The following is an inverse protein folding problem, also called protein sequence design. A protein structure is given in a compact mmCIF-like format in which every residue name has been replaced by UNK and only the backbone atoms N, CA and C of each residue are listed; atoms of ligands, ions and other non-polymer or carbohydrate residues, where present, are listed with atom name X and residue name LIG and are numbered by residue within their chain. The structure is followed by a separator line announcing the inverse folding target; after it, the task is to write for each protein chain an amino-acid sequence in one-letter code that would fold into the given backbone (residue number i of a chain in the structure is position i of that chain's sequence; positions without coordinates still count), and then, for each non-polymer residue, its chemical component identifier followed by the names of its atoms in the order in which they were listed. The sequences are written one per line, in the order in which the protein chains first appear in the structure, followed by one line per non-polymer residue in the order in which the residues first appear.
data_IF_704733814237
#
_entry.id   IF_704733814237
#
_cell.length_a   1.000
_cell.length_b   1.000
_cell.length_c   1.000
_cell.angle_alpha   90.00
_cell.angle_beta   90.00
_cell.angle_gamma   90.00
#
_symmetry.space_group_name_H-M   'P 1'
#
loop_
_entity.id
_entity.type
_entity.pdbx_description
1 polymer ?
#
# COMPACT_ATOMS: atom_id res chain seq x y z
N UNK A 1 6.39 1.35 -2.73
CA UNK A 1 5.35 0.63 -2.22
C UNK A 1 4.83 0.09 -3.36
N UNK A 2 4.62 -1.17 -4.27
CA UNK A 2 4.73 -1.89 -4.81
C UNK A 2 3.65 -2.79 -4.62
N UNK A 3 3.45 -3.86 -5.75
CA UNK A 3 2.37 -4.55 -5.99
C UNK A 3 2.67 -5.36 -7.22
N UNK A 4 1.87 -6.99 -7.09
CA UNK A 4 1.84 -7.54 -8.00
C UNK A 4 0.46 -8.09 -8.28
N UNK A 5 -0.75 -8.21 -8.88
CA UNK A 5 -0.49 -6.43 -10.09
C UNK A 5 -0.67 -5.59 -9.50
N UNK A 6 -0.42 -4.48 -10.59
CA UNK A 6 -0.61 -3.27 -10.00
C UNK A 6 -1.69 -2.86 -9.66
N UNK A 7 -1.98 -1.84 -8.72
CA UNK A 7 -3.23 -1.81 -7.81
C UNK A 7 -3.16 0.15 -7.33
N UNK A 8 -4.13 0.36 -6.76
CA UNK A 8 -4.57 1.27 -5.93
C UNK A 8 -4.09 1.09 -4.50
N UNK A 9 -3.31 2.28 -4.25
CA UNK A 9 -2.68 2.45 -2.85
C UNK A 9 -3.15 3.30 -2.28
N UNK A 10 -4.13 3.15 -0.55
CA UNK A 10 -4.86 4.22 0.57
C UNK A 10 -4.02 4.19 1.48
N UNK A 11 -3.48 5.39 1.99
CA UNK A 11 -2.94 5.25 3.29
C UNK A 11 -3.24 6.05 4.46
N UNK A 12 -4.40 5.04 5.43
CA UNK A 12 -5.34 5.74 6.82
C UNK A 12 -6.41 5.79 5.65
N UNK A 13 -6.87 5.24 4.90
CA UNK A 13 -8.19 5.66 4.11
C UNK A 13 -7.97 6.88 3.08
N UNK A 14 -6.98 7.43 2.69
CA UNK A 14 -6.56 8.52 1.77
C UNK A 14 -5.82 8.09 0.06
N UNK A 15 -6.59 8.16 -0.66
CA UNK A 15 -6.02 7.85 -2.07
C UNK A 15 -4.37 7.99 -2.13
N UNK A 16 -3.79 7.37 -2.05
CA UNK A 16 -1.95 8.19 -2.96
C UNK A 16 -1.50 7.36 -3.97
N UNK A 17 -2.47 7.16 -5.28
CA UNK A 17 -2.07 7.06 -6.45
C UNK A 17 -2.07 4.98 -6.37
N UNK A 18 -1.89 4.98 -7.91
CA UNK A 18 -1.44 3.59 -7.99
C UNK A 18 -0.17 3.17 -7.76
N UNK A 19 0.29 1.78 -8.10
CA UNK A 19 1.64 1.55 -7.77
C UNK A 19 2.08 1.40 -8.75
N UNK A 20 3.79 1.13 -8.82
CA UNK A 20 4.28 1.58 -7.68
C UNK A 20 4.42 3.49 -7.06
N UNK A 21 4.52 2.96 -6.02
CA UNK A 21 4.30 4.81 -4.90
C UNK A 21 6.02 4.48 -4.87
N UNK A 22 6.63 5.14 -5.26
CA UNK A 22 8.25 5.55 -5.30
C UNK A 22 8.64 6.60 -4.70
N UNK A 23 7.90 8.02 -4.33
CA UNK A 23 8.19 8.60 -3.40
C UNK A 23 6.64 8.96 -2.71
N UNK A 24 7.03 8.67 -1.43
CA UNK A 24 5.89 8.49 -0.67
C UNK A 24 6.00 9.49 0.69
N UNK A 25 5.88 10.27 1.15
CA UNK A 25 6.67 10.72 2.50
C UNK A 25 5.13 10.83 3.50
N UNK A 26 5.70 9.47 4.54
CA UNK A 26 4.59 9.16 5.60
C UNK A 26 4.36 9.72 7.02
N UNK A 27 4.60 10.37 7.66
CA UNK A 27 4.68 10.24 9.06
C UNK A 27 4.85 9.14 9.98
N UNK A 28 5.76 9.55 10.99
CA UNK A 28 6.23 8.11 11.74
C UNK A 28 5.32 7.98 12.44
N UNK A 29 4.84 6.84 12.32
CA UNK A 29 3.88 5.57 13.45
C UNK A 29 3.25 4.69 12.69
N UNK A 30 2.04 4.37 13.33
CA UNK A 30 1.51 3.35 12.37
C UNK A 30 0.17 3.53 11.70
N UNK A 31 0.26 3.05 10.05
CA UNK A 31 -0.46 3.43 9.79
C UNK A 31 -0.62 2.29 8.72
N UNK A 32 -2.42 2.49 8.31
CA UNK A 32 -3.08 1.23 7.11
C UNK A 32 -3.14 1.76 6.23
N UNK A 33 -2.07 0.40 5.24
CA UNK A 33 -2.20 0.62 4.36
C UNK A 33 -3.14 -0.66 3.03
N UNK A 34 -3.52 0.05 2.81
CA UNK A 34 -4.56 -1.05 2.01
C UNK A 34 -4.43 -0.78 -0.10
N UNK A 35 -4.43 -1.96 -0.16
CA UNK A 35 -3.88 -2.08 -1.96
C UNK A 35 -5.55 -2.80 -2.73
N UNK A 36 -6.08 -1.85 -3.33
CA UNK A 36 -6.94 -2.34 -3.91
C UNK A 36 -6.71 -2.86 -5.89
N UNK A 37 -7.16 -3.69 -6.68
CA UNK A 37 -7.78 -4.01 -7.85
C UNK A 37 -8.87 -4.02 -7.92
N UNK A 38 -9.33 -4.26 -8.79
CA UNK A 38 -10.61 -4.36 -9.91
C UNK A 38 -10.27 -6.25 -10.38
N UNK A 39 -11.19 -7.02 -9.56
CA UNK A 39 -10.82 -8.49 -10.02
C UNK A 39 -9.95 -9.23 -8.84
N UNK A 40 -9.40 -8.23 -7.75
CA UNK A 40 -8.69 -8.97 -7.21
C UNK A 40 -9.06 -8.61 -5.50
N UNK A 41 -8.59 -9.46 -5.01
CA UNK A 41 -8.80 -9.25 -3.39
C UNK A 41 -7.99 -8.25 -2.50
N UNK A 42 -9.12 -7.43 -1.99
CA UNK A 42 -8.17 -6.12 -1.38
C UNK A 42 -6.89 -6.73 -0.51
N UNK A 43 -5.91 -6.40 0.17
CA UNK A 43 -4.84 -6.68 0.97
C UNK A 43 -4.83 -5.55 1.81
N UNK A 44 -5.18 -5.61 3.32
CA UNK A 44 -4.81 -4.26 4.19
C UNK A 44 -3.88 -4.53 5.23
N UNK A 45 -3.14 -4.05 5.70
CA UNK A 45 -1.96 -4.41 6.25
C UNK A 45 -1.67 -3.10 7.32
N UNK A 46 -1.27 -3.34 8.26
CA UNK A 46 -0.55 -2.17 9.52
C UNK A 46 0.88 -1.97 9.69
N UNK A 47 1.38 -0.93 8.89
CA UNK A 47 2.66 -0.97 9.03
C UNK A 47 3.57 0.23 10.14
N UNK A 48 4.35 0.05 10.48
CA UNK A 48 5.11 1.02 11.55
C UNK A 48 6.27 1.60 10.90
N UNK A 49 6.09 3.32 10.46
CA UNK A 49 6.87 3.70 9.80
C UNK A 49 7.77 4.17 10.62
N UNK A 50 9.15 3.73 10.61
CA UNK A 50 10.18 4.13 11.30
C UNK A 50 10.21 5.95 10.88
N UNK A 51 11.10 6.60 12.24
CA UNK A 51 11.41 8.21 11.88
C UNK A 51 12.23 8.36 11.03
N UNK A 52 12.51 7.82 9.89
CA UNK A 52 14.07 8.24 9.63
C UNK A 52 14.10 7.48 7.31
N UNK A 53 13.29 6.68 7.44
CA UNK A 53 13.25 5.89 5.94
C UNK A 53 11.66 5.59 5.58
N UNK A 54 11.60 5.60 4.22
CA UNK A 54 11.14 5.10 3.42
C UNK A 54 10.47 3.88 3.62
N UNK A 55 9.34 3.73 3.85
CA UNK A 55 7.94 2.47 3.70
C UNK A 55 8.79 1.57 2.65
N UNK A 56 9.05 0.46 2.30
CA UNK A 56 9.21 -0.43 1.19
C UNK A 56 8.14 -1.51 1.73
N UNK A 57 7.54 -1.38 0.72
CA UNK A 57 6.29 -2.79 0.92
C UNK A 57 6.31 -3.01 -0.67
N UNK A 58 6.03 -4.53 -0.64
CA UNK A 58 5.61 -5.34 -1.79
C UNK A 58 4.34 -6.44 -1.43
N UNK A 59 3.48 -6.18 -1.94
CA UNK A 59 1.94 -7.19 -2.20
C UNK A 59 2.07 -7.90 -3.62
N UNK A 60 1.87 -8.71 -3.03
CA UNK A 60 0.97 -9.77 -4.24
C UNK A 60 -0.37 -10.23 -3.86
N UNK A 61 -1.25 -9.62 -4.92
CA UNK A 61 -2.65 -9.72 -4.85
C UNK A 61 -3.37 -10.51 -5.34
N UNK A 62 -4.58 -11.26 -4.88
CA UNK A 62 -4.78 -12.97 -5.36
C UNK A 62 -6.51 -12.39 -5.52
N UNK A 63 -6.28 -13.07 -7.35
CA UNK A 63 -7.53 -12.76 -7.82
C UNK A 63 -8.87 -13.43 -7.14
N UNK A 64 -9.73 -12.56 -7.30
CA UNK A 64 -11.03 -12.84 -6.90
C UNK A 64 -11.85 -14.08 -7.55
N UNK A 65 -12.34 -14.87 -7.18
CA UNK A 65 -12.74 -16.15 -7.48
C UNK A 65 -11.98 -17.53 -7.71
#
# INVERSE_FOLDING_TARGET
MNSIPPGEVFIDGRDVGPTPVVEFSVSPGRHTIRVERAGYKTRSETVDVPPNGPVRKNWVLDPEG
#
